data_IF_088454858938
#
_entry.id   IF_088454858938
#
_cell.length_a   1.000
_cell.length_b   1.000
_cell.length_c   1.000
_cell.angle_alpha   90.00
_cell.angle_beta   90.00
_cell.angle_gamma   90.00
#
_symmetry.space_group_name_H-M   'P 1'
#
loop_
_entity.id
_entity.type
_entity.pdbx_description
1 polymer ?
#
# COMPACT_ATOMS: atom_id res chain seq x y z
N UNK A 1 32.87 -0.34 -19.16
CA UNK A 1 32.01 -0.04 -18.58
C UNK A 1 32.25 1.73 -17.95
N UNK A 2 32.75 2.20 -17.95
CA UNK A 2 32.80 3.18 -17.00
C UNK A 2 31.62 4.39 -16.80
N UNK A 3 30.71 4.27 -17.80
CA UNK A 3 29.03 5.96 -17.59
C UNK A 3 28.37 5.17 -17.13
N UNK A 4 28.83 3.37 -16.19
CA UNK A 4 27.37 3.02 -15.27
C UNK A 4 27.56 3.58 -13.92
N UNK A 5 29.02 3.93 -13.32
CA UNK A 5 29.12 4.17 -12.32
C UNK A 5 28.17 5.99 -11.51
N UNK A 6 27.65 6.46 -12.61
CA UNK A 6 26.44 7.78 -12.39
C UNK A 6 25.59 7.30 -12.27
N UNK A 7 24.91 5.71 -12.78
CA UNK A 7 23.44 5.72 -12.85
C UNK A 7 22.65 5.50 -12.06
N UNK A 8 23.01 5.08 -10.70
CA UNK A 8 22.39 4.57 -9.34
C UNK A 8 22.19 6.05 -8.61
N UNK A 9 23.07 7.49 -8.91
CA UNK A 9 22.68 8.38 -8.60
C UNK A 9 21.32 8.86 -9.10
N UNK A 10 21.42 8.78 -10.38
CA UNK A 10 20.23 8.99 -11.32
C UNK A 10 18.81 8.38 -10.61
N UNK A 11 19.14 6.94 -10.68
CA UNK A 11 18.10 6.35 -9.90
C UNK A 11 17.62 6.66 -8.56
N UNK A 12 18.60 7.23 -7.74
CA UNK A 12 18.09 7.98 -6.59
C UNK A 12 17.49 8.95 -6.35
N UNK A 13 17.66 9.92 -7.33
CA UNK A 13 17.69 11.10 -7.72
C UNK A 13 16.89 11.62 -7.95
N UNK A 14 15.47 10.55 -8.93
CA UNK A 14 14.66 10.46 -9.75
C UNK A 14 13.19 10.84 -8.31
N UNK A 15 13.05 9.25 -7.51
CA UNK A 15 12.52 9.68 -6.54
C UNK A 15 12.55 10.90 -5.40
N UNK A 16 13.41 12.24 -5.57
CA UNK A 16 13.57 13.19 -4.79
C UNK A 16 13.04 14.20 -5.58
N UNK A 17 12.22 14.14 -6.91
CA UNK A 17 11.62 15.17 -7.45
C UNK A 17 10.02 15.30 -6.97
N UNK A 18 9.54 13.96 -6.76
CA UNK A 18 7.87 13.79 -5.93
C UNK A 18 8.29 14.41 -4.47
N UNK A 19 8.89 13.85 -4.22
CA UNK A 19 9.55 14.16 -3.12
C UNK A 19 9.25 16.22 -2.32
N UNK A 20 10.08 16.53 -2.89
CA UNK A 20 10.50 17.72 -3.16
C UNK A 20 9.15 18.47 -3.71
N UNK A 21 8.39 18.21 -4.77
CA UNK A 21 6.97 18.73 -5.11
C UNK A 21 6.11 18.59 -4.14
N UNK A 22 5.83 17.42 -3.44
CA UNK A 22 5.00 17.02 -2.20
C UNK A 22 5.73 18.21 -1.00
N UNK A 23 6.71 18.51 -1.03
CA UNK A 23 7.40 19.05 0.22
C UNK A 23 6.77 20.87 0.02
N UNK A 24 7.16 21.03 -1.21
CA UNK A 24 6.49 22.16 -1.43
C UNK A 24 4.67 22.99 -1.41
N UNK A 25 4.28 21.50 -1.87
CA UNK A 25 2.67 20.94 -1.92
C UNK A 25 2.08 21.02 -0.32
N UNK A 26 2.95 20.62 0.14
CA UNK A 26 2.73 20.67 1.73
C UNK A 26 2.78 22.41 2.38
N UNK A 27 3.46 23.11 2.26
CA UNK A 27 3.59 24.67 2.74
C UNK A 27 2.19 25.46 2.17
N UNK A 28 1.81 24.81 0.94
CA UNK A 28 0.83 26.09 0.23
C UNK A 28 -0.51 25.12 1.32
N UNK A 29 -0.49 23.87 2.14
CA UNK A 29 -2.03 23.40 2.79
C UNK A 29 -2.16 23.83 4.22
N UNK A 30 -3.33 24.54 4.06
CA UNK A 30 -3.67 24.30 5.24
C UNK A 30 -4.04 23.66 6.35
N UNK A 31 -3.90 23.67 7.45
CA UNK A 31 -3.84 23.18 8.47
C UNK A 31 -5.00 22.36 8.70
N UNK A 32 -4.86 20.86 9.74
CA UNK A 32 -6.41 20.74 9.26
C UNK A 32 -7.11 20.75 10.43
N UNK A 33 -8.62 21.50 10.08
CA UNK A 33 -9.85 21.95 10.82
C UNK A 33 -9.95 21.44 12.14
N UNK A 34 -9.33 19.85 12.35
CA UNK A 34 -9.48 19.32 14.12
C UNK A 34 -8.10 19.91 14.75
N UNK A 35 -7.43 20.10 14.03
CA UNK A 35 -5.84 20.10 14.33
C UNK A 35 -6.13 22.04 15.35
N UNK A 36 -6.71 22.79 14.17
CA UNK A 36 -7.01 24.09 14.72
C UNK A 36 -7.94 24.67 15.76
N UNK A 37 -9.12 23.44 15.71
CA UNK A 37 -9.80 24.01 16.68
C UNK A 37 -9.32 23.45 17.85
N UNK A 38 -8.70 22.10 18.00
CA UNK A 38 -7.94 21.78 18.85
C UNK A 38 -7.30 22.58 19.72
N UNK A 39 -6.67 23.74 18.61
CA UNK A 39 -5.79 24.69 19.34
C UNK A 39 -6.46 25.68 20.14
N UNK A 40 -7.75 25.65 19.44
CA UNK A 40 -8.49 26.69 20.19
C UNK A 40 -9.07 28.05 18.96
N UNK A 41 -8.70 27.77 17.81
CA UNK A 41 -8.10 28.51 17.03
C UNK A 41 -9.69 28.33 16.15
N UNK A 42 -10.96 28.05 16.39
CA UNK A 42 -12.11 28.28 15.52
C UNK A 42 -12.56 28.88 14.69
N UNK A 43 -11.91 30.22 14.06
CA UNK A 43 -12.05 31.06 13.22
C UNK A 43 -11.39 30.84 11.87
N UNK A 44 -10.14 30.43 12.43
CA UNK A 44 -9.37 29.61 11.10
C UNK A 44 -9.85 28.17 10.90
N UNK A 45 -10.21 27.29 11.40
CA UNK A 45 -10.98 26.08 11.29
C UNK A 45 -12.49 26.52 10.81
N UNK A 46 -13.08 27.18 11.01
CA UNK A 46 -14.39 27.13 10.10
C UNK A 46 -14.16 28.11 8.45
N UNK A 47 -13.06 28.75 8.92
CA UNK A 47 -12.62 29.30 7.26
C UNK A 47 -11.88 27.62 6.20
N UNK A 48 -11.39 27.39 7.00
CA UNK A 48 -10.82 26.18 6.13
C UNK A 48 -11.87 24.90 5.82
N UNK A 49 -12.96 24.65 6.57
CA UNK A 49 -13.74 23.96 6.76
C UNK A 49 -14.83 24.54 5.37
N UNK A 50 -15.13 25.99 5.06
CA UNK A 50 -15.53 26.42 4.43
C UNK A 50 -15.23 26.57 3.05
N UNK A 51 -13.73 26.11 2.64
CA UNK A 51 -13.03 25.53 1.43
C UNK A 51 -13.84 24.15 0.78
N UNK A 52 -13.98 23.31 1.65
CA UNK A 52 -14.15 22.15 1.36
C UNK A 52 -15.72 21.40 1.39
N UNK A 53 -16.73 22.19 2.19
CA UNK A 53 -18.16 22.18 2.18
C UNK A 53 -18.84 23.14 1.81
N UNK A 54 -19.86 22.15 1.90
CA UNK A 54 -21.28 23.76 1.79
C UNK A 54 -21.49 24.35 2.95
N UNK A 55 -21.99 25.52 2.96
CA UNK A 55 -21.84 26.38 4.27
C UNK A 55 -22.92 25.97 5.36
N UNK A 56 -23.41 24.88 4.99
CA UNK A 56 -24.53 24.40 5.88
C UNK A 56 -23.98 23.25 6.25
N UNK A 57 -23.34 23.20 5.74
CA UNK A 57 -22.85 21.84 6.55
C UNK A 57 -21.32 21.73 7.74
N UNK A 58 -20.94 23.29 7.50
CA UNK A 58 -20.05 23.76 8.24
C UNK A 58 -19.94 23.75 10.05
N UNK A 59 -21.37 24.57 9.56
CA UNK A 59 -21.29 24.68 11.73
C UNK A 59 -21.79 23.25 12.67
N UNK A 60 -22.22 22.23 11.13
CA UNK A 60 -22.82 20.53 12.00
C UNK A 60 -21.42 20.23 11.82
N UNK A 61 -20.44 20.10 11.10
CA UNK A 61 -19.55 19.32 11.26
C UNK A 61 -17.87 19.94 12.58
N UNK A 62 -18.50 21.18 12.72
CA UNK A 62 -18.02 21.94 14.00
C UNK A 62 -18.04 21.46 15.07
N UNK A 63 -19.16 21.47 15.31
CA UNK A 63 -20.06 20.97 16.30
C UNK A 63 -19.41 19.47 16.95
N UNK A 64 -19.48 18.35 15.62
CA UNK A 64 -19.56 17.23 15.35
C UNK A 64 -18.23 17.41 16.11
N UNK A 65 -16.92 17.96 15.44
CA UNK A 65 -15.68 17.46 15.94
C UNK A 65 -15.36 18.00 17.23
N UNK A 66 -16.18 18.95 17.70
CA UNK A 66 -16.10 19.68 19.30
C UNK A 66 -16.58 18.81 20.43
N UNK A 67 -17.71 17.71 19.95
CA UNK A 67 -18.14 16.75 21.00
C UNK A 67 -17.04 15.60 21.21
N UNK A 68 -16.87 15.33 20.25
CA UNK A 68 -15.60 14.24 19.96
C UNK A 68 -14.63 14.48 21.00
N UNK A 69 -14.01 15.50 20.59
CA UNK A 69 -12.85 16.21 21.20
C UNK A 69 -13.14 16.41 22.87
N UNK A 70 -14.44 16.95 23.65
CA UNK A 70 -14.83 16.74 24.79
C UNK A 70 -15.14 14.96 25.20
N UNK A 71 -15.27 14.25 24.31
CA UNK A 71 -14.80 13.02 24.77
C UNK A 71 -14.10 12.49 24.80
N UNK A 72 -12.87 12.96 24.30
CA UNK A 72 -11.41 12.53 24.12
C UNK A 72 -10.30 13.08 24.88
N UNK A 73 -11.32 14.51 25.54
CA UNK A 73 -10.46 15.23 26.79
C UNK A 73 -11.01 14.42 28.20
N UNK A 74 -11.66 13.66 28.01
CA UNK A 74 -11.95 12.54 29.62
C UNK A 74 -10.86 11.75 29.33
N UNK A 75 -9.66 11.85 29.89
CA UNK A 75 -8.06 11.25 29.65
C UNK A 75 -8.83 9.86 29.67
N UNK A 76 -8.89 9.11 28.24
CA UNK A 76 -8.62 7.62 28.43
C UNK A 76 -7.95 6.78 28.73
N UNK A 77 -8.05 6.03 29.79
CA UNK A 77 -6.62 5.42 29.84
C UNK A 77 -6.74 4.43 28.59
N UNK A 78 -5.55 4.23 27.70
CA UNK A 78 -5.05 3.54 26.80
C UNK A 78 -5.17 2.37 26.75
N UNK A 79 -4.42 2.00 27.99
CA UNK A 79 -4.57 0.08 28.33
C UNK A 79 -5.60 0.12 28.97
N UNK A 80 -6.85 1.10 29.14
CA UNK A 80 -8.03 0.35 29.30
C UNK A 80 -9.13 0.41 28.10
N UNK A 81 -8.74 1.14 27.22
CA UNK A 81 -9.60 1.17 25.76
C UNK A 81 -9.13 -0.21 25.33
N UNK A 82 -7.65 -0.30 24.93
CA UNK A 82 -7.01 -1.82 24.36
C UNK A 82 -7.79 -2.99 24.90
N UNK A 83 -8.16 -3.05 26.17
CA UNK A 83 -8.62 -4.11 26.86
C UNK A 83 -10.70 -4.32 26.56
N UNK A 84 -11.31 -3.41 25.24
CA UNK A 84 -12.24 -3.59 25.04
C UNK A 84 -12.20 -4.43 24.50
N UNK A 85 -13.55 -5.58 24.32
CA UNK A 85 -13.52 -6.80 23.29
C UNK A 85 -13.77 -6.51 22.15
N UNK A 86 -13.94 -5.13 21.59
CA UNK A 86 -14.89 -4.77 20.35
C UNK A 86 -13.26 -4.10 19.81
N UNK A 87 -12.55 -3.29 20.36
CA UNK A 87 -10.91 -2.89 20.22
C UNK A 87 -9.84 -3.97 19.78
N UNK A 88 -10.08 -5.31 20.61
CA UNK A 88 -9.36 -6.57 20.64
C UNK A 88 -10.07 -7.16 19.16
N UNK A 89 -11.02 -7.07 19.00
CA UNK A 89 -11.43 -7.56 17.49
C UNK A 89 -10.84 -7.23 16.38
N UNK A 90 -10.86 -5.51 16.52
CA UNK A 90 -10.61 -4.63 15.29
C UNK A 90 -9.04 -4.43 15.10
N UNK A 91 -8.11 -5.15 16.19
CA UNK A 91 -6.74 -4.95 16.26
C UNK A 91 -6.73 -6.54 15.66
N UNK A 92 -7.30 -7.53 16.06
CA UNK A 92 -6.92 -8.75 15.57
C UNK A 92 -7.51 -9.25 13.93
N UNK A 93 -8.13 -8.44 13.95
CA UNK A 93 -8.74 -8.63 12.29
C UNK A 93 -8.17 -7.87 11.16
N UNK A 94 -7.63 -6.41 11.79
CA UNK A 94 -6.76 -5.93 11.18
C UNK A 94 -5.22 -6.05 11.11
N UNK A 95 -4.37 -6.93 12.33
CA UNK A 95 -3.75 -7.78 12.12
C UNK A 95 -3.74 -9.04 11.67
N UNK A 96 -4.72 -9.78 11.36
CA UNK A 96 -5.29 -10.94 10.33
C UNK A 96 -4.48 -10.24 8.84
N UNK A 97 -5.43 -9.48 8.55
CA UNK A 97 -5.52 -9.16 7.38
C UNK A 97 -3.69 -8.56 6.63
N UNK A 98 -3.40 -7.86 8.08
CA UNK A 98 -1.81 -7.58 6.99
C UNK A 98 -0.84 -8.95 6.85
N UNK A 99 -1.29 -9.95 8.24
CA UNK A 99 -0.62 -11.43 7.96
C UNK A 99 -1.21 -12.23 6.46
N UNK A 100 -2.32 -11.58 6.39
CA UNK A 100 -2.56 -12.55 5.05
C UNK A 100 -2.53 -12.17 4.05
N UNK A 101 -1.90 -10.75 3.88
CA UNK A 101 -1.53 -9.85 2.56
C UNK A 101 0.56 -10.24 2.89
N UNK A 102 0.70 -10.44 3.22
CA UNK A 102 2.66 -10.17 3.85
C UNK A 102 3.05 -11.94 3.31
N UNK A 103 2.25 -13.10 3.76
CA UNK A 103 2.16 -14.17 3.82
C UNK A 103 2.46 -14.69 2.34
N UNK A 104 1.71 -14.40 1.59
CA UNK A 104 1.96 -14.06 0.16
C UNK A 104 2.97 -13.81 -0.58
N UNK A 105 3.64 -13.30 0.04
CA UNK A 105 4.66 -13.08 -0.46
C UNK A 105 5.41 -12.34 -1.50
N UNK A 106 4.38 -11.10 -1.74
CA UNK A 106 4.64 -10.45 -3.03
C UNK A 106 6.15 -9.61 -3.19
N UNK A 107 6.43 -9.31 -1.65
CA UNK A 107 7.49 -8.71 -1.53
C UNK A 107 8.67 -9.37 -2.22
N UNK A 108 8.67 -10.87 -1.88
CA UNK A 108 9.75 -11.87 -2.54
C UNK A 108 9.78 -12.02 -4.23
N UNK A 109 8.49 -11.94 -4.59
CA UNK A 109 8.04 -12.46 -5.60
C UNK A 109 8.10 -10.88 -6.76
N UNK A 110 8.17 -9.77 -6.17
CA UNK A 110 8.77 -8.56 -7.05
C UNK A 110 9.98 -8.54 -7.03
N UNK A 111 10.79 -8.45 -6.13
CA UNK A 111 12.06 -8.43 -6.20
C UNK A 111 12.82 -9.65 -6.73
N UNK A 112 12.84 -10.36 -6.43
CA UNK A 112 13.19 -12.15 -7.07
C UNK A 112 12.50 -12.70 -8.48
N UNK A 113 11.40 -12.33 -9.21
CA UNK A 113 10.85 -12.58 -10.27
C UNK A 113 11.90 -12.34 -11.09
N UNK A 114 12.24 -11.18 -11.50
CA UNK A 114 13.18 -10.66 -12.88
C UNK A 114 14.55 -11.27 -12.74
N UNK A 115 15.50 -11.56 -11.22
CA UNK A 115 16.02 -12.49 -11.36
C UNK A 115 16.38 -13.98 -11.71
N UNK A 116 14.78 -14.34 -11.36
CA UNK A 116 14.48 -15.91 -11.53
C UNK A 116 14.63 -15.78 -12.77
N UNK A 117 13.76 -14.88 -13.65
CA UNK A 117 13.82 -14.83 -15.37
C UNK A 117 14.96 -14.79 -15.90
N UNK A 118 15.74 -14.01 -15.26
CA UNK A 118 17.12 -13.89 -15.97
C UNK A 118 17.92 -15.33 -15.70
N UNK A 119 17.71 -16.00 -14.74
CA UNK A 119 18.36 -17.43 -14.37
C UNK A 119 17.67 -18.44 -15.47
N UNK A 120 16.78 -18.63 -15.90
CA UNK A 120 15.98 -19.23 -17.05
C UNK A 120 16.38 -19.27 -18.24
N UNK A 121 17.82 -18.52 -18.58
CA UNK A 121 18.04 -18.34 -19.77
C UNK A 121 17.82 -17.06 -20.69
N UNK A 122 16.49 -16.24 -20.31
CA UNK A 122 16.18 -15.07 -21.14
C UNK A 122 17.07 -13.72 -21.09
N UNK A 123 17.73 -13.80 -20.42
CA UNK A 123 18.36 -12.82 -20.28
C UNK A 123 18.80 -11.36 -19.81
N UNK A 124 19.11 -10.41 -19.49
CA UNK A 124 19.23 -8.73 -19.05
C UNK A 124 17.94 -7.97 -19.31
N UNK A 125 17.84 -8.16 -20.79
CA UNK A 125 16.49 -7.36 -21.10
C UNK A 125 15.34 -7.56 -20.93
N UNK A 126 14.99 -9.29 -20.65
CA UNK A 126 13.84 -10.00 -20.21
C UNK A 126 13.59 -9.37 -18.92
N UNK A 127 14.70 -9.66 -18.32
CA UNK A 127 14.89 -9.07 -16.38
C UNK A 127 13.83 -7.76 -16.58
N UNK A 128 14.56 -6.60 -17.26
CA UNK A 128 13.90 -5.46 -17.34
C UNK A 128 12.70 -5.50 -17.93
N UNK A 129 11.95 -6.34 -18.44
CA UNK A 129 10.64 -6.18 -19.19
C UNK A 129 9.73 -6.67 -18.10
N UNK A 130 10.29 -7.59 -17.62
CA UNK A 130 9.39 -8.19 -16.30
C UNK A 130 9.27 -7.32 -15.62
N UNK A 131 10.16 -6.24 -14.83
CA UNK A 131 10.50 -5.33 -13.85
C UNK A 131 9.29 -4.17 -14.17
N UNK A 132 9.01 -3.43 -15.68
CA UNK A 132 7.94 -2.38 -16.17
C UNK A 132 6.86 -3.77 -16.13
N UNK A 133 6.56 -4.39 -16.97
CA UNK A 133 5.82 -5.09 -17.03
C UNK A 133 5.20 -5.34 -15.37
N UNK A 134 5.55 -5.44 -14.67
CA UNK A 134 4.84 -5.49 -13.31
C UNK A 134 4.36 -4.23 -13.07
N UNK A 135 5.24 -3.00 -12.55
CA UNK A 135 4.61 -2.02 -12.73
C UNK A 135 3.67 -1.41 -13.46
N UNK A 136 3.21 -1.22 -14.64
CA UNK A 136 2.31 -1.48 -15.75
C UNK A 136 0.88 -2.14 -14.85
N UNK A 137 1.23 -3.86 -14.71
CA UNK A 137 0.12 -4.26 -13.82
C UNK A 137 -0.43 -3.39 -12.58
N UNK A 138 0.61 -3.59 -11.78
CA UNK A 138 0.15 -2.85 -10.57
C UNK A 138 -0.52 -1.51 -10.56
N UNK A 139 -0.21 -0.71 -11.40
CA UNK A 139 -0.57 0.57 -11.79
C UNK A 139 -2.15 0.09 -12.56
N UNK A 140 -2.19 -0.83 -13.41
CA UNK A 140 -3.71 -0.91 -13.76
C UNK A 140 -4.87 -1.92 -12.82
N UNK A 141 -4.21 -2.73 -11.81
CA UNK A 141 -4.66 -3.45 -10.77
C UNK A 141 -5.01 -2.17 -9.69
N UNK A 142 -4.37 -1.42 -9.15
CA UNK A 142 -4.29 -0.24 -8.85
C UNK A 142 -5.88 0.77 -8.70
N UNK A 143 -5.79 0.91 -10.53
CA UNK A 143 -6.83 1.64 -11.08
C UNK A 143 -8.18 1.05 -10.98
N UNK A 144 -8.02 -0.16 -11.31
CA UNK A 144 -9.26 -1.27 -11.27
C UNK A 144 -10.12 -1.73 -9.95
N UNK A 145 -8.87 -1.64 -8.88
CA UNK A 145 -9.51 -1.23 -7.35
C UNK A 145 -10.06 -0.17 -7.10
N UNK A 146 -9.72 0.89 -7.22
CA UNK A 146 -10.50 2.09 -7.25
C UNK A 146 -11.46 1.78 -8.01
N UNK A 147 -12.05 1.61 -8.58
CA UNK A 147 -13.23 1.68 -9.17
C UNK A 147 -14.20 0.61 -9.12
N UNK A 148 -13.54 -0.74 -8.46
CA UNK A 148 -14.60 -1.60 -7.91
C UNK A 148 -15.07 -1.08 -6.21
N UNK A 149 -14.36 -0.38 -5.48
CA UNK A 149 -14.27 -0.03 -4.02
C UNK A 149 -15.49 0.07 -3.83
N UNK A 150 -15.82 1.28 -4.41
CA UNK A 150 -16.94 2.19 -4.41
C UNK A 150 -18.02 1.05 -4.94
N UNK A 151 -17.82 -0.04 -5.95
CA UNK A 151 -19.35 -0.53 -6.14
C UNK A 151 -19.71 -1.98 -5.50
N UNK A 152 -18.52 -2.66 -4.71
CA UNK A 152 -18.70 -4.08 -3.89
C UNK A 152 -18.29 -3.97 -2.43
N UNK A 153 -18.49 -4.62 -1.84
CA UNK A 153 -18.05 -5.11 -0.42
C UNK A 153 -16.60 -5.01 -0.44
N UNK A 154 -16.04 -3.86 0.52
CA UNK A 154 -14.66 -4.20 0.88
C UNK A 154 -13.80 -5.79 1.36
N UNK A 155 -14.85 -6.46 1.96
CA UNK A 155 -14.67 -7.98 2.72
C UNK A 155 -14.59 -8.81 1.00
N UNK A 156 -15.75 -8.56 0.08
CA UNK A 156 -16.02 -9.14 -1.19
C UNK A 156 -14.30 -9.09 -1.86
N UNK A 157 -14.16 -8.05 -2.10
CA UNK A 157 -13.02 -7.49 -2.94
C UNK A 157 -11.57 -7.78 -2.38
N UNK A 158 -11.48 -8.31 -0.86
CA UNK A 158 -10.66 -8.57 -0.50
C UNK A 158 -10.10 -9.92 -0.49
N UNK A 159 -11.84 -10.58 -0.34
CA UNK A 159 -11.40 -12.40 -0.54
C UNK A 159 -11.08 -12.87 -1.80
N UNK A 160 -11.42 -11.94 -2.80
CA UNK A 160 -11.85 -12.47 -4.60
C UNK A 160 -10.39 -12.19 -4.82
N UNK A 161 -9.70 -10.68 -3.98
CA UNK A 161 -8.27 -10.07 -4.31
C UNK A 161 -7.31 -11.90 -3.90
N UNK A 162 -7.58 -12.37 -3.06
CA UNK A 162 -6.77 -12.82 -1.92
C UNK A 162 -7.01 -14.47 -2.83
N UNK A 163 -7.79 -15.23 -2.79
CA UNK A 163 -8.27 -16.23 -3.98
C UNK A 163 -7.45 -16.12 -5.40
N UNK A 164 -7.06 -14.65 -6.01
CA UNK A 164 -6.29 -14.87 -7.34
C UNK A 164 -4.99 -15.10 -6.83
N UNK A 165 -4.42 -14.03 -6.12
CA UNK A 165 -3.18 -14.59 -5.81
C UNK A 165 -2.66 -16.19 -5.62
N UNK A 166 -3.70 -16.42 -4.66
CA UNK A 166 -3.08 -18.23 -4.20
C UNK A 166 -3.40 -18.82 -5.64
N UNK A 167 -4.28 -19.00 -6.75
CA UNK A 167 -4.14 -19.14 -7.78
C UNK A 167 -3.07 -18.95 -8.78
N UNK A 168 -2.48 -17.81 -8.82
CA UNK A 168 -1.96 -17.27 -9.32
C UNK A 168 0.03 -18.33 -9.20
N UNK A 169 -0.03 -17.94 -7.59
CA UNK A 169 0.66 -19.22 -6.67
C UNK A 169 1.17 -20.44 -7.12
N UNK A 170 0.02 -21.10 -7.08
CA UNK A 170 -0.68 -22.37 -7.59
C UNK A 170 0.22 -22.64 -8.79
N UNK A 171 -0.48 -21.41 -9.95
CA UNK A 171 -0.02 -22.53 -11.64
C UNK A 171 1.30 -21.54 -11.52
N UNK A 172 1.94 -20.76 -11.04
CA UNK A 172 3.33 -20.61 -10.53
C UNK A 172 4.15 -22.03 -10.24
N UNK A 173 4.04 -22.32 -9.33
CA UNK A 173 4.06 -23.51 -8.72
C UNK A 173 4.33 -24.85 -9.33
N UNK A 174 3.04 -25.36 -10.32
CA UNK A 174 2.78 -26.20 -11.19
C UNK A 174 3.65 -25.81 -12.79
N UNK A 175 3.83 -24.60 -12.82
CA UNK A 175 4.57 -24.74 -14.00
C UNK A 175 5.87 -24.92 -13.51
N UNK A 176 6.46 -23.91 -12.85
CA UNK A 176 7.61 -24.57 -12.44
C UNK A 176 8.07 -26.32 -11.85
N UNK A 177 7.22 -26.75 -11.58
CA UNK A 177 7.30 -28.37 -11.55
C UNK A 177 7.04 -29.21 -12.72
N UNK A 178 6.58 -28.59 -13.69
CA UNK A 178 6.34 -29.15 -14.91
C UNK A 178 7.13 -29.30 -16.35
N UNK A 179 7.81 -27.35 -16.20
CA UNK A 179 8.64 -27.05 -17.06
C UNK A 179 10.10 -27.20 -16.41
N UNK A 180 10.27 -27.02 -15.38
CA UNK A 180 11.51 -27.57 -14.67
C UNK A 180 11.86 -29.38 -14.16
N UNK A 181 11.86 -30.23 -15.26
CA UNK A 181 11.84 -31.73 -14.50
C UNK A 181 13.40 -31.16 -14.02
N UNK A 182 13.92 -32.02 -12.36
CA UNK A 182 15.26 -32.19 -12.03
C UNK A 182 15.10 -33.39 -12.42
N UNK A 183 16.55 -33.37 -13.35
CA UNK A 183 17.01 -34.89 -13.76
C UNK A 183 18.57 -34.69 -12.90
N UNK A 184 18.25 -35.17 -11.51
CA UNK A 184 19.68 -35.85 -10.86
C UNK A 184 21.34 -36.51 -11.70
N UNK A 185 21.49 -35.45 -12.71
CA UNK A 185 22.79 -36.73 -13.12
C UNK A 185 23.98 -36.04 -12.93
N UNK A 186 24.58 -37.24 -11.32
CA UNK A 186 25.49 -37.36 -10.85
C UNK A 186 25.49 -36.52 -9.43
N UNK A 187 24.31 -36.61 -9.03
CA UNK A 187 24.37 -36.07 -7.56
C UNK A 187 24.85 -34.34 -7.31
N UNK A 188 24.75 -33.18 -8.29
CA UNK A 188 24.72 -31.99 -8.46
C UNK A 188 23.46 -31.61 -9.20
N UNK A 189 22.31 -31.29 -8.42
CA UNK A 189 21.25 -30.70 -8.43
C UNK A 189 21.64 -29.10 -9.53
N UNK A 190 21.93 -29.20 -11.02
CA UNK A 190 21.60 -28.02 -11.57
C UNK A 190 20.36 -28.00 -12.90
N UNK A 191 20.01 -26.96 -12.53
CA UNK A 191 18.83 -26.09 -13.04
C UNK A 191 18.71 -26.07 -15.02
N UNK A 192 18.18 -26.95 -15.27
CA UNK A 192 17.67 -26.41 -16.42
C UNK A 192 16.30 -26.00 -17.16
#
# INVERSE_FOLDING_TARGET
YPDLAHSWRIMLAIPAIPGALLWVGMLMMPESPRFLLRRGDTAQAVSVLKTLRQPEEVDREVNEIQQVMQIDALKLNLFAELKKPWVIQLILTGLMIVLATRVTGVNTIMYYAPTVLKSTGLGDAAAVTGAVANGVVSILATLLGMMLIGKHSRRKIFFTGQAGVTLSLVLIGLSFRLFFHTETLNGVESLH
#
